data_IF_418174909189
#
_entry.id   IF_418174909189
#
_cell.length_a   1.000
_cell.length_b   1.000
_cell.length_c   1.000
_cell.angle_alpha   90.00
_cell.angle_beta   90.00
_cell.angle_gamma   90.00
#
_symmetry.space_group_name_H-M   'P 1'
#
loop_
_entity.id
_entity.type
_entity.pdbx_description
1 polymer ?
#
# COMPACT_ATOMS: atom_id res chain seq x y z
N UNK A 1 16.23 4.89 12.44
CA UNK A 1 15.23 4.95 12.98
C UNK A 1 16.28 3.69 14.37
N UNK A 2 16.16 3.50 15.42
CA UNK A 2 16.94 2.17 16.15
C UNK A 2 15.50 1.38 16.53
N UNK A 3 15.75 0.30 16.16
CA UNK A 3 14.77 -1.04 15.77
C UNK A 3 15.75 -1.71 17.48
N UNK A 4 15.21 -1.48 18.48
CA UNK A 4 15.45 -2.41 19.58
C UNK A 4 14.26 -3.66 19.85
N UNK A 5 15.18 -4.66 19.79
CA UNK A 5 14.49 -6.33 20.07
C UNK A 5 14.54 -6.09 21.71
N UNK A 6 13.40 -6.62 22.04
CA UNK A 6 12.85 -7.17 23.46
C UNK A 6 14.11 -8.12 24.09
N UNK A 7 15.32 -8.59 23.57
CA UNK A 7 16.32 -9.52 23.52
C UNK A 7 17.59 -8.70 23.41
N UNK A 8 18.37 -7.92 24.10
CA UNK A 8 19.33 -6.62 23.81
C UNK A 8 20.63 -7.40 22.94
N UNK A 9 20.39 -8.64 22.43
CA UNK A 9 21.74 -9.41 22.22
C UNK A 9 22.28 -8.85 20.96
N UNK A 10 21.52 -8.09 20.41
CA UNK A 10 21.66 -7.33 19.02
C UNK A 10 21.03 -5.74 18.65
N UNK A 11 21.81 -4.80 18.59
CA UNK A 11 21.49 -3.08 18.34
C UNK A 11 21.63 -3.02 16.50
N UNK A 12 20.23 -2.64 15.99
CA UNK A 12 21.14 -2.10 14.49
C UNK A 12 20.24 -0.52 13.75
N UNK A 13 20.96 0.17 13.15
CA UNK A 13 20.91 1.16 12.56
C UNK A 13 20.06 0.78 11.06
N UNK A 14 18.90 1.13 10.35
CA UNK A 14 18.66 0.87 9.29
C UNK A 14 18.36 2.21 8.43
N UNK A 15 18.57 2.05 7.08
CA UNK A 15 17.41 3.09 6.07
C UNK A 15 16.67 2.10 5.30
N UNK A 16 15.89 2.86 4.48
CA UNK A 16 15.29 2.40 3.96
C UNK A 16 15.63 1.17 2.68
N UNK A 17 17.05 0.84 2.45
CA UNK A 17 17.51 -0.41 1.69
C UNK A 17 18.75 -1.19 2.55
N UNK A 18 19.13 -0.49 3.13
CA UNK A 18 20.55 -0.74 3.95
C UNK A 18 20.70 -1.06 5.40
N UNK A 19 20.98 -1.80 5.80
CA UNK A 19 20.69 -2.16 7.34
C UNK A 19 22.50 -2.58 8.00
N UNK A 20 22.59 -1.88 9.48
CA UNK A 20 24.10 -2.07 9.97
C UNK A 20 23.48 -2.60 11.73
N UNK A 21 23.92 -3.78 11.84
CA UNK A 21 23.55 -4.40 12.97
C UNK A 21 24.97 -4.89 14.05
N UNK A 22 25.32 -5.01 14.75
CA UNK A 22 25.88 -5.19 15.83
C UNK A 22 25.31 -6.16 16.82
N UNK A 23 26.12 -7.55 16.87
CA UNK A 23 25.65 -8.69 17.46
C UNK A 23 26.58 -9.05 18.20
N UNK A 24 25.92 -9.19 20.05
CA UNK A 24 27.28 -9.65 20.83
C UNK A 24 26.85 -11.28 21.47
N UNK A 25 27.25 -12.20 22.33
CA UNK A 25 26.42 -13.01 22.89
C UNK A 25 26.53 -12.36 24.42
N UNK A 26 27.08 -11.18 24.90
CA UNK A 26 26.66 -10.44 25.70
C UNK A 26 25.34 -9.67 26.08
N UNK A 27 24.44 -9.72 26.80
CA UNK A 27 23.37 -8.65 27.01
C UNK A 27 24.31 -7.11 26.90
N UNK A 28 23.78 -6.10 26.52
CA UNK A 28 24.01 -5.03 26.33
C UNK A 28 23.37 -4.40 28.04
N UNK A 29 23.71 -3.64 28.85
CA UNK A 29 23.33 -2.96 30.02
C UNK A 29 22.91 -1.67 29.70
N UNK A 30 23.05 -0.48 29.06
CA UNK A 30 22.64 0.26 28.41
C UNK A 30 23.12 0.72 27.17
N UNK A 31 22.29 1.81 26.25
CA UNK A 31 22.36 1.80 25.06
C UNK A 31 21.88 3.44 25.01
N UNK A 32 22.69 4.00 24.62
CA UNK A 32 22.25 5.13 24.66
C UNK A 32 22.45 6.03 23.02
N UNK A 33 21.45 6.46 21.91
CA UNK A 33 21.65 6.83 21.03
C UNK A 33 21.96 8.31 21.22
N UNK A 34 23.15 8.61 20.55
CA UNK A 34 23.58 10.27 20.23
C UNK A 34 23.23 10.80 18.88
N UNK A 35 22.36 11.78 18.31
CA UNK A 35 21.97 12.03 16.98
C UNK A 35 22.61 13.77 17.10
N UNK A 36 23.75 13.89 16.35
CA UNK A 36 23.94 14.93 16.49
C UNK A 36 23.57 15.77 14.63
N UNK A 37 23.19 16.76 14.60
CA UNK A 37 23.05 17.86 13.02
C UNK A 37 24.63 17.79 13.08
N UNK A 38 25.00 17.65 12.11
CA UNK A 38 26.23 18.40 11.68
C UNK A 38 26.13 19.33 10.85
N UNK A 39 25.25 20.62 10.81
CA UNK A 39 25.28 21.53 9.63
C UNK A 39 26.80 21.84 8.72
N UNK A 40 27.03 21.01 7.91
CA UNK A 40 28.01 21.41 6.91
C UNK A 40 27.23 22.75 6.11
N UNK A 41 27.37 23.96 5.49
CA UNK A 41 26.76 24.73 5.02
C UNK A 41 26.30 24.24 3.55
N UNK A 42 26.50 23.02 2.56
CA UNK A 42 26.33 22.65 1.54
C UNK A 42 25.49 21.47 1.80
N UNK A 43 25.25 20.50 2.88
CA UNK A 43 24.57 19.26 3.25
C UNK A 43 24.35 19.31 4.43
N UNK A 44 23.35 18.73 4.83
CA UNK A 44 22.67 18.41 6.16
C UNK A 44 22.93 16.92 6.21
N UNK A 45 23.65 16.74 7.16
CA UNK A 45 24.49 15.21 7.04
C UNK A 45 24.07 14.96 8.85
N UNK A 46 23.07 13.93 8.52
CA UNK A 46 22.89 13.34 9.69
C UNK A 46 23.67 12.33 10.48
N UNK A 47 24.84 12.73 11.25
CA UNK A 47 25.70 12.23 12.23
C UNK A 47 25.00 11.45 13.66
N UNK A 48 24.95 9.95 13.11
CA UNK A 48 24.12 8.91 14.36
C UNK A 48 25.36 8.31 15.12
N UNK A 49 25.38 8.43 16.56
CA UNK A 49 26.29 7.49 17.24
C UNK A 49 25.64 6.67 18.02
N UNK A 50 25.53 5.70 17.92
CA UNK A 50 25.42 4.60 19.03
C UNK A 50 26.17 4.40 20.43
N UNK A 51 25.92 5.15 21.30
CA UNK A 51 27.33 4.45 22.29
C UNK A 51 26.73 3.37 23.17
N UNK A 52 26.83 1.99 23.43
CA UNK A 52 27.07 0.58 24.31
C UNK A 52 27.53 0.62 25.45
N UNK A 53 26.90 0.18 26.31
CA UNK A 53 27.80 -0.37 27.77
C UNK A 53 27.52 -1.22 28.18
N UNK A 54 28.28 -2.04 28.31
CA UNK A 54 28.53 -3.22 28.36
C UNK A 54 28.67 -3.50 29.99
N UNK A 55 27.89 -4.47 30.68
CA UNK A 55 28.16 -4.75 31.64
C UNK A 55 29.09 -5.50 32.65
N UNK A 56 30.31 -4.71 33.19
CA UNK A 56 31.65 -4.98 33.87
C UNK A 56 31.56 -5.69 34.77
N UNK A 57 30.01 -5.68 35.29
CA UNK A 57 29.95 -5.98 36.85
C UNK A 57 30.53 -7.45 37.70
N UNK A 58 30.93 -8.41 36.03
CA UNK A 58 31.98 -9.50 36.68
C UNK A 58 33.77 -9.13 36.64
N UNK A 59 33.95 -7.89 36.85
CA UNK A 59 35.75 -7.99 36.40
C UNK A 59 36.03 -7.99 37.57
N UNK A 60 36.31 -9.91 37.60
CA UNK A 60 37.40 -9.76 39.55
C UNK A 60 38.84 -9.27 38.88
N UNK A 61 39.03 -8.85 40.24
CA UNK A 61 41.01 -8.32 39.84
C UNK A 61 41.59 -9.29 39.52
N UNK A 62 42.12 -8.92 37.89
CA UNK A 62 42.97 -9.65 37.52
C UNK A 62 42.51 -11.28 36.56
N UNK A 63 41.23 -10.97 36.18
CA UNK A 63 40.42 -11.93 34.95
C UNK A 63 40.70 -10.52 33.74
N UNK A 64 40.94 -11.42 32.58
CA UNK A 64 40.74 -10.67 31.18
C UNK A 64 39.30 -11.47 31.04
N UNK A 65 38.33 -10.02 30.34
CA UNK A 65 37.07 -10.48 30.07
C UNK A 65 37.26 -10.06 28.57
N UNK A 66 37.08 -11.07 27.88
CA UNK A 66 37.00 -10.86 25.95
C UNK A 66 35.45 -11.12 25.25
N UNK A 67 34.82 -9.73 25.08
CA UNK A 67 33.48 -9.46 24.46
C UNK A 67 33.64 -9.70 23.16
N UNK A 68 32.99 -10.41 22.46
CA UNK A 68 33.16 -10.60 21.06
C UNK A 68 31.64 -10.48 20.38
N UNK A 69 32.19 -9.33 19.28
CA UNK A 69 30.82 -9.10 18.71
C UNK A 69 31.34 -9.32 16.83
N UNK A 70 29.50 -9.32 16.56
CA UNK A 70 29.60 -9.89 15.22
C UNK A 70 28.80 -8.33 14.58
N UNK A 71 29.54 -7.97 13.77
CA UNK A 71 29.39 -6.56 12.48
C UNK A 71 28.73 -6.97 11.74
N UNK A 72 27.80 -7.00 10.83
CA UNK A 72 26.73 -6.94 9.79
C UNK A 72 26.54 -5.70 9.23
N UNK A 73 26.82 -5.73 7.89
CA UNK A 73 26.38 -4.52 7.01
C UNK A 73 26.48 -5.07 5.89
N UNK A 74 25.10 -4.71 5.22
CA UNK A 74 24.66 -4.79 3.87
C UNK A 74 22.97 -4.44 3.24
N UNK A 75 22.87 -4.88 2.37
CA UNK A 75 21.45 -4.76 2.02
C UNK A 75 20.53 -5.42 2.83
N UNK A 76 19.17 -5.08 3.02
CA UNK A 76 18.02 -5.50 3.57
C UNK A 76 17.32 -6.55 2.27
N UNK A 77 18.20 -7.38 1.71
CA UNK A 77 17.97 -8.34 0.51
C UNK A 77 17.44 -9.58 1.50
N UNK A 78 15.90 -10.18 1.16
CA UNK A 78 15.90 -11.86 1.67
C UNK A 78 17.06 -12.45 1.90
N UNK A 79 18.07 -12.42 0.99
CA UNK A 79 18.99 -13.55 1.15
C UNK A 79 20.05 -13.24 2.12
N UNK A 80 20.63 -11.74 2.28
CA UNK A 80 21.50 -11.56 3.11
C UNK A 80 20.65 -11.17 4.28
N UNK A 81 19.49 -11.15 4.95
CA UNK A 81 19.08 -11.16 6.05
C UNK A 81 18.54 -12.79 6.40
N UNK A 82 18.30 -13.37 5.72
CA UNK A 82 18.28 -14.86 5.81
C UNK A 82 19.56 -15.88 6.06
N UNK A 83 20.98 -15.46 5.81
CA UNK A 83 22.05 -15.92 5.76
C UNK A 83 22.35 -15.15 7.41
N UNK A 84 22.05 -13.97 7.65
CA UNK A 84 22.60 -13.31 8.91
C UNK A 84 21.38 -13.92 10.21
N UNK A 85 20.69 -14.53 9.58
CA UNK A 85 19.71 -15.04 11.07
C UNK A 85 18.56 -13.42 11.06
N UNK A 86 18.50 -12.36 10.05
CA UNK A 86 17.39 -11.48 10.70
C UNK A 86 16.43 -10.99 9.51
N UNK A 87 15.47 -12.06 9.35
CA UNK A 87 14.54 -12.48 9.10
C UNK A 87 13.45 -11.67 9.51
N UNK A 88 13.20 -11.33 10.91
CA UNK A 88 12.65 -11.25 12.03
C UNK A 88 12.40 -9.15 11.63
N UNK A 89 13.64 -8.72 10.85
CA UNK A 89 13.57 -7.20 10.74
C UNK A 89 12.78 -7.08 9.39
N UNK A 90 12.84 -7.80 8.88
CA UNK A 90 11.61 -7.38 7.55
C UNK A 90 9.90 -7.20 8.07
N UNK A 91 9.70 -6.11 7.51
CA UNK A 91 8.33 -5.29 7.59
C UNK A 91 8.00 -5.25 9.12
N UNK A 92 9.14 -5.03 9.86
CA UNK A 92 9.27 -4.90 11.70
C UNK A 92 8.12 -3.80 11.92
N UNK A 93 8.00 -2.56 10.92
CA UNK A 93 7.23 -1.45 12.11
C UNK A 93 6.31 -1.68 10.78
N UNK A 94 5.56 -3.02 10.92
CA UNK A 94 3.97 -2.97 10.29
C UNK A 94 3.59 -4.10 11.53
N UNK A 95 2.01 -4.00 11.68
CA UNK A 95 1.17 -4.72 12.65
C UNK A 95 1.39 -5.96 12.25
N UNK A 96 1.37 -7.21 13.55
CA UNK A 96 1.36 -8.27 13.20
C UNK A 96 0.86 -9.27 11.58
N UNK A 97 -0.52 -9.21 11.83
CA UNK A 97 -1.45 -9.60 10.82
C UNK A 97 -0.70 -8.88 9.78
N UNK A 98 -0.75 -7.54 9.27
CA UNK A 98 -0.02 -7.03 8.05
C UNK A 98 1.16 -7.71 7.77
N UNK A 99 2.07 -7.77 8.81
CA UNK A 99 3.47 -8.52 8.35
C UNK A 99 3.15 -9.73 7.57
N UNK A 100 2.32 -10.88 7.74
CA UNK A 100 2.09 -11.86 7.25
C UNK A 100 1.60 -11.67 6.04
N UNK A 101 0.52 -10.74 5.73
CA UNK A 101 -0.13 -10.46 4.33
C UNK A 101 1.70 -10.36 3.45
N UNK A 102 2.12 -9.18 3.69
CA UNK A 102 3.12 -8.52 2.92
C UNK A 102 4.16 -9.91 2.75
N UNK A 103 4.73 -10.71 4.07
CA UNK A 103 5.71 -11.55 3.61
C UNK A 103 5.26 -12.82 3.04
N UNK A 104 3.81 -13.50 2.51
CA UNK A 104 2.93 -14.24 1.80
C UNK A 104 3.35 -13.71 0.26
N UNK A 105 2.89 -12.61 0.02
CA UNK A 105 3.02 -11.44 -1.17
C UNK A 105 4.42 -11.31 -1.91
N UNK A 106 5.50 -11.18 -0.79
CA UNK A 106 6.85 -11.38 -1.18
C UNK A 106 7.69 -12.53 -1.44
N UNK A 107 6.56 -14.07 -0.91
CA UNK A 107 7.16 -15.34 -1.45
C UNK A 107 6.44 -15.50 -2.42
N UNK A 108 5.33 -15.13 -2.96
CA UNK A 108 4.89 -14.83 -4.42
C UNK A 108 5.88 -14.43 -5.45
N UNK A 109 5.86 -12.93 -5.15
CA UNK A 109 6.86 -12.66 -6.10
C UNK A 109 8.21 -12.76 -6.49
N UNK A 110 9.00 -13.33 -5.23
CA UNK A 110 9.80 -13.95 -5.53
C UNK A 110 10.05 -15.00 -6.09
N UNK A 111 9.11 -16.07 -6.03
CA UNK A 111 8.63 -17.13 -6.62
C UNK A 111 8.48 -17.06 -7.89
N UNK A 112 7.64 -16.16 -8.30
CA UNK A 112 7.71 -15.77 -9.76
C UNK A 112 9.03 -15.38 -10.33
N UNK A 113 9.64 -14.26 -9.67
CA UNK A 113 10.64 -13.90 -10.35
C UNK A 113 11.84 -15.05 -10.52
N UNK A 114 11.95 -15.85 -10.15
CA UNK A 114 12.76 -17.21 -10.13
C UNK A 114 12.52 -17.86 -11.07
N UNK A 115 11.32 -17.64 -11.64
CA UNK A 115 10.91 -18.38 -13.62
C UNK A 115 11.06 -17.58 -14.50
N UNK A 116 10.53 -16.18 -13.77
CA UNK A 116 10.47 -15.04 -15.17
C UNK A 116 11.71 -14.01 -15.53
N UNK A 117 12.59 -14.33 -14.31
CA UNK A 117 14.13 -13.28 -14.33
C UNK A 117 13.84 -11.88 -14.67
N UNK A 118 12.38 -11.49 -14.39
CA UNK A 118 12.23 -10.05 -14.94
C UNK A 118 10.97 -9.32 -13.81
N UNK A 119 11.55 -8.24 -13.12
CA UNK A 119 10.59 -8.00 -12.25
C UNK A 119 9.28 -7.22 -12.51
N UNK A 120 9.48 -6.35 -13.27
CA UNK A 120 8.38 -6.12 -14.12
C UNK A 120 6.92 -6.84 -14.82
N UNK A 121 7.65 -7.95 -15.04
CA UNK A 121 6.72 -9.04 -15.95
C UNK A 121 6.20 -9.75 -14.35
N UNK A 122 7.02 -9.98 -13.08
CA UNK A 122 6.61 -10.74 -12.16
C UNK A 122 5.72 -9.92 -11.44
N UNK A 123 5.46 -8.67 -11.08
CA UNK A 123 4.86 -7.34 -11.08
C UNK A 123 3.32 -7.82 -11.23
N UNK A 124 3.38 -7.38 -13.29
CA UNK A 124 2.07 -7.81 -13.55
C UNK A 124 1.64 -9.07 -12.84
N UNK A 125 2.37 -10.29 -13.10
CA UNK A 125 1.90 -11.60 -12.79
C UNK A 125 1.46 -11.78 -11.53
N UNK A 126 1.33 -11.12 -10.34
CA UNK A 126 1.50 -10.63 -9.11
C UNK A 126 0.01 -10.23 -8.93
N UNK A 127 -0.23 -9.35 -9.64
CA UNK A 127 -1.44 -8.46 -9.99
C UNK A 127 -2.55 -9.29 -10.38
N UNK A 128 -2.35 -9.95 -11.28
CA UNK A 128 -3.25 -11.20 -11.93
C UNK A 128 -3.77 -12.40 -10.84
N UNK A 129 -2.36 -12.80 -10.23
CA UNK A 129 -2.96 -13.96 -8.94
C UNK A 129 -3.70 -13.10 -8.13
N UNK A 130 -3.59 -11.81 -7.21
CA UNK A 130 -3.84 -11.39 -6.34
C UNK A 130 -5.58 -10.87 -6.35
N UNK A 131 -5.65 -10.34 -7.79
CA UNK A 131 -7.08 -9.84 -8.47
C UNK A 131 -8.22 -11.16 -7.97
N UNK A 132 -7.59 -12.33 -8.73
CA UNK A 132 -8.02 -13.90 -8.80
C UNK A 132 -8.24 -13.98 -7.35
N UNK A 133 -7.18 -14.29 -6.86
CA UNK A 133 -7.93 -14.73 -4.61
C UNK A 133 -8.38 -13.82 -4.66
N UNK A 134 -8.57 -12.70 -4.30
CA UNK A 134 -9.65 -11.10 -4.37
C UNK A 134 -10.79 -11.79 -4.87
N UNK A 135 -11.30 -11.97 -6.00
CA UNK A 135 -12.36 -11.75 -6.56
C UNK A 135 -13.56 -12.71 -5.94
N UNK A 136 -13.44 -13.44 -5.65
CA UNK A 136 -14.62 -14.00 -4.68
C UNK A 136 -14.94 -13.34 -3.71
N UNK A 137 -14.27 -12.28 -3.00
CA UNK A 137 -14.36 -11.25 -1.73
C UNK A 137 -14.93 -9.92 -1.95
N UNK A 138 -14.36 -9.66 -3.19
CA UNK A 138 -14.28 -8.49 -4.05
C UNK A 138 -15.60 -8.43 -4.68
N UNK A 139 -16.28 -9.58 -5.11
CA UNK A 139 -17.78 -9.47 -6.02
C UNK A 139 -18.79 -9.74 -4.75
N UNK A 140 -18.57 -10.29 -3.65
CA UNK A 140 -19.44 -10.34 -2.45
C UNK A 140 -19.84 -8.91 -2.17
N UNK A 141 -18.68 -8.08 -2.02
CA UNK A 141 -18.81 -6.65 -1.57
C UNK A 141 -19.64 -5.79 -2.19
N UNK A 142 -19.52 -6.20 -3.79
CA UNK A 142 -19.88 -5.35 -4.80
C UNK A 142 -21.21 -5.60 -4.74
N UNK A 143 -21.68 -6.84 -4.60
CA UNK A 143 -23.20 -7.09 -4.44
C UNK A 143 -23.66 -6.33 -2.93
N UNK A 144 -23.39 -6.74 -2.10
CA UNK A 144 -24.11 -6.30 -1.44
C UNK A 144 -23.76 -4.43 -1.25
N UNK A 145 -23.09 -4.33 -2.12
CA UNK A 145 -23.18 -2.53 -2.36
C UNK A 145 -24.10 -2.13 -3.42
N UNK A 146 -24.31 -2.82 -4.26
CA UNK A 146 -25.63 -2.87 -5.18
C UNK A 146 -26.69 -3.01 -4.82
N UNK A 147 -27.09 -4.02 -3.70
CA UNK A 147 -28.29 -4.29 -3.16
C UNK A 147 -28.46 -3.23 -2.18
N UNK A 148 -27.64 -2.93 -1.41
CA UNK A 148 -27.59 -1.34 -1.04
C UNK A 148 -28.20 -0.09 -1.43
N UNK A 149 -27.63 0.14 -2.68
CA UNK A 149 -27.70 0.99 -3.67
C UNK A 149 -28.84 1.42 -4.35
N UNK A 150 -29.93 0.03 -4.45
CA UNK A 150 -30.95 0.09 -4.98
C UNK A 150 -31.95 0.38 -3.25
N UNK A 151 -31.68 -0.15 -2.35
CA UNK A 151 -32.80 0.74 -1.35
C UNK A 151 -32.68 1.97 -0.94
N UNK A 152 -31.15 2.43 -0.81
CA UNK A 152 -30.98 3.71 -1.29
C UNK A 152 -31.80 5.02 -1.95
N UNK A 153 -31.71 4.50 -2.91
CA UNK A 153 -32.69 4.67 -4.30
C UNK A 153 -34.12 5.07 -3.68
N UNK A 154 -34.74 4.04 -3.55
CA UNK A 154 -36.05 3.96 -2.68
C UNK A 154 -36.51 4.96 -1.37
N UNK A 155 -35.24 5.12 -0.23
CA UNK A 155 -35.08 5.48 0.36
C UNK A 155 -34.87 6.70 0.71
N UNK A 156 -33.93 7.22 0.12
CA UNK A 156 -33.72 8.67 -0.13
C UNK A 156 -34.70 9.62 -0.38
N UNK A 157 -35.51 9.94 -1.22
CA UNK A 157 -36.65 10.75 -1.55
C UNK A 157 -37.35 11.26 0.34
N UNK A 158 -37.72 9.43 0.69
CA UNK A 158 -38.29 9.73 2.24
C UNK A 158 -37.36 10.81 3.16
N UNK A 159 -36.24 10.16 2.99
CA UNK A 159 -35.62 10.74 3.82
C UNK A 159 -35.60 12.25 3.95
N UNK A 160 -35.43 12.74 2.65
CA UNK A 160 -34.99 14.00 2.13
C UNK A 160 -36.46 15.14 2.54
N UNK A 161 -37.59 14.20 2.35
CA UNK A 161 -38.89 14.90 2.72
C UNK A 161 -38.58 15.10 4.50
N UNK A 162 -38.53 14.25 4.73
CA UNK A 162 -38.40 14.40 6.73
C UNK A 162 -37.62 15.48 6.90
N UNK A 163 -35.81 15.21 5.90
CA UNK A 163 -35.23 16.49 6.62
C UNK A 163 -35.45 17.77 6.37
N UNK A 164 -36.83 18.08 5.58
CA UNK A 164 -36.90 19.62 5.25
C UNK A 164 -38.33 19.79 5.98
N UNK A 165 -39.28 18.99 5.87
CA UNK A 165 -39.96 19.26 7.38
C UNK A 165 -40.12 18.95 8.75
N UNK A 166 -39.05 18.24 9.27
CA UNK A 166 -38.54 18.06 10.54
C UNK A 166 -37.26 18.03 11.00
N UNK A 167 -36.89 18.52 12.46
CA UNK A 167 -35.74 18.80 13.03
C UNK A 167 -35.17 18.47 14.17
N UNK A 168 -34.47 18.16 15.07
CA UNK A 168 -33.86 17.68 15.91
C UNK A 168 -34.09 15.96 16.16
N UNK A 169 -34.58 15.55 17.38
CA UNK A 169 -34.83 14.18 17.77
C UNK A 169 -36.16 13.45 16.84
N UNK A 170 -36.84 14.08 16.56
CA UNK A 170 -37.89 13.64 15.94
C UNK A 170 -37.52 13.46 14.59
N UNK A 171 -36.61 14.14 14.12
CA UNK A 171 -35.95 14.32 12.58
C UNK A 171 -35.80 13.04 12.37
N UNK A 172 -34.56 12.60 13.36
CA UNK A 172 -33.71 11.35 13.43
C UNK A 172 -34.71 9.83 13.88
N UNK A 173 -35.80 10.22 14.64
CA UNK A 173 -36.29 8.98 14.91
C UNK A 173 -36.95 8.76 13.62
N UNK A 174 -37.68 9.85 12.86
CA UNK A 174 -38.61 9.19 11.74
C UNK A 174 -37.46 8.92 10.83
N UNK A 175 -36.30 9.25 10.12
CA UNK A 175 -35.43 8.88 9.64
C UNK A 175 -34.70 6.99 10.38
N UNK A 176 -34.47 6.97 11.55
CA UNK A 176 -34.88 5.33 11.79
C UNK A 176 -35.71 4.39 11.74
N UNK A 177 -36.66 4.95 11.76
CA UNK A 177 -37.95 4.23 11.25
C UNK A 177 -38.07 3.83 10.02
N UNK A 178 -37.45 4.93 8.79
CA UNK A 178 -37.55 4.17 7.57
C UNK A 178 -36.05 3.31 7.32
N UNK A 179 -35.43 3.46 8.06
CA UNK A 179 -34.09 2.31 7.87
C UNK A 179 -34.53 0.95 8.59
N UNK A 180 -35.62 0.97 9.53
CA UNK A 180 -36.68 -0.14 9.65
C UNK A 180 -37.28 -0.90 9.74
N UNK A 181 -38.43 0.02 8.71
CA UNK A 181 -39.72 -0.63 7.64
C UNK A 181 -38.87 -1.19 6.54
N UNK A 182 -37.67 -0.70 6.19
CA UNK A 182 -36.43 -1.37 5.01
C UNK A 182 -35.80 -2.38 5.23
N UNK A 183 -36.24 -3.41 6.78
CA UNK A 183 -34.69 -3.93 7.14
C UNK A 183 -33.57 -3.53 7.06
N UNK A 184 -33.12 -2.82 7.23
CA UNK A 184 -31.88 -2.47 7.29
C UNK A 184 -31.06 -1.08 8.14
N UNK A 185 -30.34 -0.75 8.03
CA UNK A 185 -29.30 0.26 9.41
C UNK A 185 -28.71 1.40 8.68
N UNK A 186 -28.35 2.59 9.64
CA UNK A 186 -27.71 3.62 9.05
C UNK A 186 -26.46 3.02 8.66
N UNK A 187 -26.15 2.14 9.40
CA UNK A 187 -24.76 1.91 9.39
C UNK A 187 -24.56 0.97 8.08
N UNK A 188 -25.47 0.79 7.22
CA UNK A 188 -25.55 -0.09 6.31
C UNK A 188 -25.11 1.32 4.89
N UNK A 189 -24.98 2.36 5.32
CA UNK A 189 -24.43 3.43 4.31
C UNK A 189 -23.26 3.36 4.38
N UNK A 190 -22.11 2.71 5.01
CA UNK A 190 -21.08 2.03 5.19
C UNK A 190 -20.51 1.00 3.97
N UNK A 191 -21.67 0.35 3.75
CA UNK A 191 -21.48 -0.43 2.81
C UNK A 191 -20.55 -0.57 1.71
N UNK A 192 -20.65 0.96 0.41
CA UNK A 192 -19.88 1.07 -0.33
C UNK A 192 -18.27 1.03 0.20
N UNK A 193 -17.78 1.31 1.73
CA UNK A 193 -16.80 1.29 1.97
C UNK A 193 -15.78 -0.09 2.03
N UNK A 194 -16.79 -1.14 2.19
CA UNK A 194 -16.14 -2.41 2.05
C UNK A 194 -14.97 -2.67 0.95
N UNK A 195 -15.36 -2.57 0.34
CA UNK A 195 -14.71 -2.28 -0.84
C UNK A 195 -13.06 -1.83 -0.90
N UNK A 196 -13.17 -0.84 0.20
CA UNK A 196 -11.89 -0.02 0.01
C UNK A 196 -11.31 -0.96 2.06
N UNK A 197 -12.04 -1.00 2.16
CA UNK A 197 -11.30 -2.17 3.30
C UNK A 197 -10.78 -3.05 2.93
N UNK A 198 -11.18 -3.76 2.02
CA UNK A 198 -10.74 -4.85 1.46
C UNK A 198 -9.05 -4.39 0.44
N UNK A 199 -9.03 -3.41 0.03
CA UNK A 199 -7.99 -2.43 -0.94
C UNK A 199 -7.24 -2.31 -0.26
N UNK A 200 -7.08 -1.49 1.35
CA UNK A 200 -6.50 -0.94 2.22
C UNK A 200 -5.07 -1.56 2.69
N UNK A 201 -5.28 -2.94 2.62
CA UNK A 201 -4.48 -3.45 3.40
C UNK A 201 -3.47 -4.07 2.53
N UNK A 202 -4.20 -4.45 1.14
CA UNK A 202 -3.39 -4.93 -0.07
C UNK A 202 -2.78 -3.98 -0.39
N UNK A 203 -3.06 -2.76 -0.44
CA UNK A 203 -2.15 -1.09 -0.56
C UNK A 203 -1.47 -1.13 0.40
N UNK A 204 -1.31 -1.55 1.51
CA UNK A 204 -0.19 -0.94 2.47
C UNK A 204 1.05 -1.88 2.33
N UNK A 205 0.25 -3.18 1.80
CA UNK A 205 1.43 -4.18 1.81
C UNK A 205 2.18 -4.42 0.59
N UNK A 206 1.54 -4.15 -0.16
CA UNK A 206 2.44 -3.71 -1.80
C UNK A 206 3.47 -2.29 -0.94
N UNK A 207 2.98 -1.29 -0.79
CA UNK A 207 3.55 -0.09 -0.82
C UNK A 207 4.47 -0.75 0.20
N UNK A 208 4.66 -1.51 1.00
CA UNK A 208 5.74 -1.31 2.13
C UNK A 208 6.77 -3.07 0.85
N UNK A 209 6.31 -3.64 0.56
CA UNK A 209 6.72 -4.48 0.11
C UNK A 209 7.60 -3.84 -1.35
N UNK A 210 6.96 -3.19 -2.19
CA UNK A 210 7.21 -2.53 -3.78
C UNK A 210 8.47 -1.37 -3.09
N UNK A 211 8.13 -0.93 -2.27
CA UNK A 211 9.14 0.54 -1.83
C UNK A 211 10.23 -0.34 -0.96
N UNK A 212 10.25 -1.32 -0.38
CA UNK A 212 11.74 -1.44 0.40
C UNK A 212 12.66 -2.74 0.02
N UNK A 213 11.93 -2.91 -1.09
CA UNK A 213 12.93 -4.45 -2.11
C UNK A 213 13.33 -3.75 -2.83
N UNK A 214 14.92 -4.07 -2.40
CA UNK A 214 16.37 -3.67 -2.76
C UNK A 214 16.39 -3.96 -4.22
N UNK A 215 15.98 -4.77 -4.75
CA UNK A 215 15.68 -5.46 -5.69
C UNK A 215 15.40 -4.71 -7.34
N UNK A 216 14.04 -4.16 -6.83
CA UNK A 216 13.46 -3.14 -7.53
C UNK A 216 13.94 -2.38 -7.64
N UNK A 217 15.20 -1.59 -7.24
CA UNK A 217 15.97 0.18 -7.05
C UNK A 217 17.15 -0.72 -8.58
N UNK A 218 16.97 -2.14 -8.38
CA UNK A 218 18.08 -2.04 -10.09
C UNK A 218 17.10 -2.81 -11.14
N UNK A 219 16.36 -2.56 -10.84
CA UNK A 219 15.28 -3.77 -12.23
C UNK A 219 14.45 -2.79 -12.94
N UNK A 220 15.16 -2.64 -14.41
CA UNK A 220 14.31 -2.04 -15.19
C UNK A 220 13.42 -2.55 -15.94
N UNK A 221 12.48 -1.79 -16.72
CA UNK A 221 11.56 -2.67 -17.47
C UNK A 221 10.51 -1.06 -18.18
N UNK A 222 10.73 -1.76 -19.46
CA UNK A 222 10.05 -1.13 -20.90
C UNK A 222 10.66 -0.09 -20.79
N UNK A 223 10.51 1.37 -20.50
CA UNK A 223 11.06 2.52 -20.51
C UNK A 223 11.17 3.10 -19.10
N UNK A 224 11.14 2.18 -18.13
CA UNK A 224 11.28 2.54 -16.67
C UNK A 224 12.39 2.07 -16.28
N UNK A 225 14.03 2.98 -15.67
CA UNK A 225 15.13 2.46 -15.24
C UNK A 225 15.17 1.70 -14.09
N UNK A 226 13.72 2.37 -12.90
CA UNK A 226 14.00 1.60 -11.74
C UNK A 226 12.47 1.34 -10.60
N UNK A 227 12.15 0.40 -10.98
CA UNK A 227 10.94 -0.08 -10.81
C UNK A 227 10.76 0.68 -8.77
N UNK A 228 12.04 1.11 -8.18
CA UNK A 228 11.37 1.48 -7.22
C UNK A 228 11.50 3.13 -6.94
N UNK A 229 11.70 3.96 -8.38
CA UNK A 229 11.41 4.76 -8.23
C UNK A 229 10.38 5.37 -9.24
N UNK A 230 9.81 6.50 -9.34
CA UNK A 230 8.63 7.20 -10.30
C UNK A 230 9.55 6.58 -12.03
N UNK A 231 8.70 6.29 -12.99
CA UNK A 231 8.83 5.72 -14.18
C UNK A 231 9.67 6.59 -15.08
N UNK A 232 9.79 8.64 -14.74
CA UNK A 232 10.69 9.57 -14.83
C UNK A 232 10.67 9.03 -16.78
N UNK A 233 9.68 9.27 -18.03
CA UNK A 233 9.96 8.95 -18.93
C UNK A 233 10.64 10.15 -19.95
N UNK A 234 10.53 11.41 -19.57
CA UNK A 234 11.25 12.43 -19.94
C UNK A 234 11.39 13.59 -19.32
N UNK A 235 12.68 14.50 -18.98
CA UNK A 235 12.97 15.47 -18.17
C UNK A 235 11.89 16.42 -18.62
N UNK A 236 11.16 17.24 -18.12
CA UNK A 236 10.38 18.30 -18.07
C UNK A 236 11.33 19.84 -18.20
N UNK A 237 12.44 19.85 -18.21
CA UNK A 237 13.57 21.33 -17.92
C UNK A 237 13.30 22.34 -17.13
N UNK A 238 12.37 22.17 -15.60
CA UNK A 238 11.65 22.86 -14.95
C UNK A 238 11.26 21.81 -13.69
N UNK A 239 11.69 22.31 -12.27
CA UNK A 239 10.91 21.51 -11.56
C UNK A 239 9.46 22.45 -11.59
N UNK A 240 8.32 21.02 -11.41
CA UNK A 240 6.51 21.98 -11.14
C UNK A 240 6.16 21.15 -9.99
N UNK A 241 5.55 21.47 -9.24
CA UNK A 241 5.16 21.88 -7.87
C UNK A 241 4.12 20.46 -7.78
N UNK A 242 4.56 19.29 -7.19
CA UNK A 242 4.15 18.27 -7.07
C UNK A 242 4.04 17.27 -8.08
N UNK A 243 4.73 17.97 -9.15
CA UNK A 243 4.99 16.73 -10.57
C UNK A 243 6.32 16.43 -10.53
N UNK A 244 7.33 17.71 -9.81
CA UNK A 244 8.80 17.24 -9.95
C UNK A 244 9.09 17.89 -11.56
N UNK A 245 10.31 17.12 -11.69
CA UNK A 245 11.20 17.76 -12.83
C UNK A 245 10.84 16.46 -13.97
N UNK A 246 10.47 15.78 -13.96
CA UNK A 246 10.32 14.46 -14.97
C UNK A 246 8.55 14.51 -15.16
N UNK A 247 8.13 13.71 -16.47
CA UNK A 247 6.74 13.29 -16.59
C UNK A 247 6.94 11.74 -16.73
N UNK A 248 6.06 11.27 -15.91
CA UNK A 248 5.53 10.22 -15.26
C UNK A 248 4.39 9.84 -16.30
N UNK A 249 4.56 8.56 -17.12
CA UNK A 249 3.65 7.70 -18.38
C UNK A 249 2.68 6.84 -17.44
N UNK A 250 3.56 5.89 -16.35
CA UNK A 250 2.17 4.96 -15.59
C UNK A 250 1.12 5.43 -14.80
N UNK A 251 0.82 7.11 -14.06
CA UNK A 251 0.22 6.97 -13.32
C UNK A 251 -0.78 7.90 -14.10
N UNK A 252 -0.46 8.30 -15.91
CA UNK A 252 -1.71 8.86 -16.43
C UNK A 252 -2.23 7.79 -17.47
N UNK A 253 -1.40 6.24 -17.59
CA UNK A 253 -2.25 5.32 -18.24
C UNK A 253 -2.78 4.72 -16.98
N UNK A 254 -2.37 4.91 -15.92
CA UNK A 254 -3.48 4.48 -14.60
C UNK A 254 -5.01 4.78 -14.30
N UNK A 255 -4.67 6.09 -14.81
CA UNK A 255 -5.87 6.94 -14.90
C UNK A 255 -6.74 6.91 -15.56
N UNK A 256 -6.36 7.13 -16.77
CA UNK A 256 -6.93 6.87 -17.97
C UNK A 256 -7.59 4.82 -17.87
N UNK A 257 -6.90 4.23 -17.71
CA UNK A 257 -7.99 3.21 -17.78
C UNK A 257 -9.01 2.46 -16.32
N UNK A 258 -8.71 3.47 -15.72
CA UNK A 258 -9.85 3.59 -14.50
C UNK A 258 -10.91 4.76 -14.75
N UNK A 259 -10.56 5.90 -15.62
CA UNK A 259 -11.77 6.87 -15.97
C UNK A 259 -12.62 5.51 -17.65
N UNK A 260 -11.96 4.67 -18.16
CA UNK A 260 -12.63 4.22 -19.03
C UNK A 260 -13.23 3.18 -18.51
N UNK A 261 -13.06 2.30 -16.84
CA UNK A 261 -14.01 1.28 -16.80
C UNK A 261 -14.85 2.09 -16.48
N UNK A 262 -15.23 3.38 -15.10
CA UNK A 262 -15.85 3.83 -14.87
C UNK A 262 -17.10 4.31 -16.05
N UNK A 263 -16.55 4.60 -17.11
CA UNK A 263 -17.57 4.83 -17.96
C UNK A 263 -18.29 3.91 -18.72
N UNK A 264 -17.69 2.55 -18.72
CA UNK A 264 -17.71 1.15 -19.39
C UNK A 264 -19.16 0.64 -18.34
N UNK A 265 -18.79 1.01 -17.22
CA UNK A 265 -19.78 0.36 -15.93
C UNK A 265 -20.65 1.17 -15.63
N UNK A 266 -21.00 2.79 -16.32
CA UNK A 266 -21.43 3.43 -15.92
C UNK A 266 -22.94 3.09 -17.20
N UNK A 267 -22.62 2.64 -18.08
CA UNK A 267 -23.37 2.02 -19.33
C UNK A 267 -24.18 0.80 -19.05
N UNK A 268 -23.46 0.09 -18.25
CA UNK A 268 -23.51 -1.26 -17.99
C UNK A 268 -24.65 -1.64 -17.14
N UNK A 269 -25.24 -0.93 -15.93
CA UNK A 269 -25.92 -0.52 -15.18
C UNK A 269 -27.01 -0.62 -15.34
N UNK A 270 -27.96 -0.98 -15.77
CA UNK A 270 -29.52 -1.14 -16.16
C UNK A 270 -29.80 -0.30 -15.48
N UNK A 271 -30.50 0.20 -16.37
CA UNK A 271 -31.52 1.73 -15.94
C UNK A 271 -31.15 2.49 -14.58
N UNK A 272 -30.35 2.56 -14.08
CA UNK A 272 -29.97 3.35 -13.32
C UNK A 272 -28.55 4.75 -13.55
N UNK A 273 -29.37 5.59 -14.21
CA UNK A 273 -28.68 6.87 -14.63
C UNK A 273 -27.95 7.14 -13.44
N UNK A 274 -26.66 6.44 -13.19
CA UNK A 274 -24.98 7.51 -12.50
C UNK A 274 -26.03 9.20 -12.24
N UNK A 275 -26.17 9.46 -11.62
CA UNK A 275 -26.20 11.24 -11.22
C UNK A 275 -24.90 12.36 -11.65
N UNK A 276 -25.29 12.86 -12.01
CA UNK A 276 -24.20 13.88 -12.57
C UNK A 276 -22.68 13.96 -11.44
N UNK A 277 -23.53 14.80 -9.89
CA UNK A 277 -22.81 14.19 -8.99
C UNK A 277 -21.97 12.95 -8.75
N UNK A 278 -22.38 11.48 -9.11
CA UNK A 278 -21.41 10.75 -8.81
C UNK A 278 -20.70 10.93 -9.44
N UNK A 279 -21.03 10.83 -11.00
CA UNK A 279 -19.65 10.97 -11.91
C UNK A 279 -18.62 12.17 -11.53
N UNK A 280 -19.05 13.05 -11.46
CA UNK A 280 -18.10 14.33 -10.25
C UNK A 280 -16.89 13.38 -9.70
N UNK A 281 -18.08 13.13 -8.66
CA UNK A 281 -17.24 12.37 -7.01
C UNK A 281 -16.02 11.23 -7.90
N UNK A 282 -16.64 10.29 -8.55
CA UNK A 282 -16.06 9.06 -9.21
C UNK A 282 -14.37 10.16 -10.08
N UNK A 283 -15.03 11.17 -10.83
CA UNK A 283 -13.39 11.84 -11.40
C UNK A 283 -12.99 12.89 -10.52
N UNK A 284 -13.21 13.23 -9.44
CA UNK A 284 -12.37 14.00 -8.64
C UNK A 284 -11.38 12.76 -7.68
N UNK A 285 -12.12 11.68 -7.57
CA UNK A 285 -11.19 10.77 -6.54
C UNK A 285 -10.17 10.06 -7.65
N UNK A 286 -10.16 10.24 -8.75
CA UNK A 286 -9.67 9.51 -9.95
C UNK A 286 -8.11 10.80 -9.96
N UNK A 287 -8.37 11.71 -10.40
CA UNK A 287 -7.89 13.00 -9.94
C UNK A 287 -7.18 12.78 -8.43
N UNK A 288 -7.45 12.91 -7.49
CA UNK A 288 -6.66 12.26 -6.30
C UNK A 288 -5.99 11.07 -6.23
N UNK A 289 -6.38 9.91 -6.59
CA UNK A 289 -5.28 9.21 -6.94
C UNK A 289 -4.03 9.38 -8.24
N UNK A 290 -4.31 10.47 -8.79
CA UNK A 290 -3.44 10.32 -10.13
C UNK A 290 -2.60 11.33 -9.37
N UNK A 291 -2.87 12.62 -8.76
CA UNK A 291 -1.67 13.44 -7.93
C UNK A 291 -0.99 12.50 -6.85
N UNK A 292 -1.54 10.97 -6.25
CA UNK A 292 -1.02 10.73 -5.07
C UNK A 292 -0.31 9.55 -5.77
N UNK A 293 -0.30 9.19 -6.95
CA UNK A 293 0.42 7.64 -7.50
C UNK A 293 1.66 8.60 -8.35
N UNK A 294 1.71 9.81 -8.62
CA UNK A 294 2.49 10.46 -9.71
C UNK A 294 3.98 10.77 -8.87
N UNK A 295 4.12 10.77 -8.06
CA UNK A 295 5.62 10.89 -7.08
C UNK A 295 5.61 9.15 -6.44
N UNK A 296 4.91 7.84 -6.76
CA UNK A 296 5.07 6.80 -6.47
C UNK A 296 6.20 6.14 -6.94
N UNK A 297 6.57 5.00 -6.54
CA UNK A 297 7.41 3.98 -7.05
C UNK A 297 6.69 2.97 -8.04
N UNK A 298 7.15 3.19 -9.30
CA UNK A 298 6.82 2.39 -10.89
C UNK A 298 6.36 1.45 -10.45
N UNK A 299 7.16 0.54 -9.65
CA UNK A 299 6.51 -0.91 -9.64
C UNK A 299 4.80 -1.12 -8.78
N UNK A 300 4.88 -0.28 -7.81
CA UNK A 300 3.44 0.09 -7.30
C UNK A 300 2.21 0.57 -8.15
N UNK A 301 2.96 1.58 -8.95
CA UNK A 301 1.84 2.29 -10.13
C UNK A 301 1.68 1.23 -11.24
N UNK A 302 2.95 0.04 -11.83
CA UNK A 302 2.49 -0.77 -12.58
C UNK A 302 1.62 -1.60 -12.40
N UNK A 303 1.74 -1.98 -10.67
CA UNK A 303 0.85 -3.24 -10.03
C UNK A 303 -0.64 -2.51 -10.11
N UNK A 304 -1.02 -0.91 -10.11
CA UNK A 304 -2.49 -0.61 -9.75
C UNK A 304 -2.84 -0.73 -11.45
N UNK A 305 -1.83 -0.36 -12.13
CA UNK A 305 -2.31 -0.18 -13.97
C UNK A 305 -2.58 -1.64 -14.25
N UNK A 306 -2.39 -2.53 -14.20
CA UNK A 306 -2.34 -3.63 -14.58
C UNK A 306 -4.06 -3.93 -14.16
N UNK A 307 -4.09 -4.12 -12.42
CA UNK A 307 -4.77 -4.29 -11.58
C UNK A 307 -6.44 -3.46 -12.70
N UNK A 308 -6.63 -2.37 -12.97
CA UNK A 308 -7.28 -1.60 -13.75
C UNK A 308 -7.45 -2.27 -14.62
N UNK A 309 -6.55 -2.57 -15.76
CA UNK A 309 -6.26 -3.03 -16.97
C UNK A 309 -7.39 -4.51 -17.00
N UNK A 310 -7.20 -5.08 -15.85
CA UNK A 310 -7.81 -6.12 -15.60
C UNK A 310 -9.61 -6.04 -14.85
N UNK A 311 -9.29 -5.28 -14.56
CA UNK A 311 -10.95 -4.52 -14.26
C UNK A 311 -11.91 -4.30 -15.49
N UNK A 312 -10.79 -3.36 -16.58
CA UNK A 312 -11.65 -2.90 -17.70
C UNK A 312 -11.88 -3.88 -18.89
N UNK A 313 -10.74 -4.97 -18.95
CA UNK A 313 -11.33 -6.65 -19.51
C UNK A 313 -12.11 -7.03 -18.69
N UNK A 314 -12.70 -7.27 -17.65
CA UNK A 314 -13.72 -7.69 -16.87
C UNK A 314 -15.16 -7.05 -17.23
N UNK A 315 -15.12 -5.81 -17.23
CA UNK A 315 -16.20 -4.51 -17.63
C UNK A 315 -16.68 -5.11 -19.11
N UNK A 316 -16.04 -5.04 -19.88
CA UNK A 316 -15.86 -5.52 -21.12
C UNK A 316 -16.52 -6.72 -21.71
N UNK A 317 -16.12 -7.77 -20.97
CA UNK A 317 -16.34 -9.22 -21.09
C UNK A 317 -18.25 -8.90 -20.63
N UNK A 318 -18.32 -8.76 -19.67
CA UNK A 318 -19.79 -8.79 -18.62
C UNK A 318 -20.75 -7.78 -20.16
N UNK A 319 -20.18 -6.84 -20.91
CA UNK A 319 -20.89 -6.33 -21.71
C UNK A 319 -21.46 -7.61 -23.17
N UNK A 320 -20.45 -8.00 -23.39
CA UNK A 320 -20.51 -8.84 -24.47
C UNK A 320 -21.46 -10.18 -24.12
N UNK A 321 -20.94 -10.36 -23.53
CA UNK A 321 -22.12 -11.55 -22.76
C UNK A 321 -23.69 -10.83 -22.20
N UNK A 322 -23.67 -9.89 -22.36
CA UNK A 322 -25.35 -9.35 -22.04
C UNK A 322 -25.48 -9.17 -23.72
N UNK A 323 -24.85 -8.71 -24.58
CA UNK A 323 -25.14 -8.41 -26.36
C UNK A 323 -25.82 -9.62 -26.90
N UNK A 324 -25.36 -11.13 -26.26
CA UNK A 324 -25.27 -12.13 -27.28
C UNK A 324 -26.60 -12.90 -26.61
N UNK A 325 -27.14 -12.62 -25.01
CA UNK A 325 -28.84 -13.03 -24.51
C UNK A 325 -29.65 -12.28 -24.92
N UNK A 326 -29.43 -10.85 -26.01
CA UNK A 326 -30.55 -10.10 -26.38
C UNK A 326 -30.94 -10.58 -28.00
#
# INVERSE_FOLDING_TARGET
>A
SLSQNLNPHWIGLHSRYFLFILKTKDKFSDIKLFIENVNNEENISLDSTVKIDLPLSSLQKNKKHISSFELFGGTKTKNDLSAALLDEILFESLWSWMRYIVLAIMVVLYWINNFILNWGISIIILSILVRIVIHPIAKKAIQSQQEFAKLQDIMQPQIKEIKKNFKGGEQSERILNIYEKYNTSPLASLKPLLALGIQIPIFIALFHLLGQTFELKEASFLWIDSLAEPDKLFSLGREIPFFGSYFNLLPVLMSLTNLLSIKISSVTSDGSKTSVGQNISLGLMTLGFFLLFYSFPSGMVLYWTMANVLHLGYCLMTIKSKSIKV
#
